data_IF_644034517940
#
_entry.id   IF_644034517940
#
_cell.length_a   1.000
_cell.length_b   1.000
_cell.length_c   1.000
_cell.angle_alpha   90.00
_cell.angle_beta   90.00
_cell.angle_gamma   90.00
#
_symmetry.space_group_name_H-M   'P 1'
#
loop_
_entity.id
_entity.type
_entity.pdbx_description
1 polymer ?
#
# COMPACT_ATOMS: atom_id res chain seq x y z
N UNK A 1 18.35 6.96 -7.14
CA UNK A 1 17.20 6.14 -7.07
C UNK A 1 16.85 6.72 -8.74
N UNK A 2 16.26 5.85 -9.49
CA UNK A 2 16.62 6.13 -10.97
C UNK A 2 14.57 5.86 -11.02
N UNK A 3 13.76 6.83 -11.67
CA UNK A 3 12.48 6.88 -12.08
C UNK A 3 12.42 5.65 -13.01
N UNK A 4 11.43 4.63 -12.72
CA UNK A 4 10.98 4.09 -13.73
C UNK A 4 9.54 4.79 -14.64
N UNK A 5 9.96 4.80 -15.60
CA UNK A 5 9.07 5.20 -17.02
C UNK A 5 8.04 4.62 -17.59
N UNK A 6 7.09 4.25 -18.18
CA UNK A 6 6.25 2.98 -18.92
C UNK A 6 5.34 4.52 -20.22
N UNK A 7 5.31 3.59 -21.14
CA UNK A 7 4.32 4.17 -21.97
C UNK A 7 2.74 4.11 -21.77
N UNK A 8 1.94 5.16 -21.84
CA UNK A 8 0.56 4.32 -21.65
C UNK A 8 -0.24 3.72 -22.94
N UNK A 9 -0.80 3.13 -22.68
CA UNK A 9 -1.14 2.03 -24.09
C UNK A 9 -2.57 2.51 -24.52
N UNK A 10 -3.54 3.34 -23.50
CA UNK A 10 -4.72 3.05 -24.09
C UNK A 10 -5.08 4.39 -24.14
N UNK A 11 -4.59 5.09 -25.31
CA UNK A 11 -4.32 6.58 -25.70
C UNK A 11 -5.46 6.70 -26.40
N UNK A 12 -6.43 5.44 -26.95
CA UNK A 12 -7.31 6.12 -28.23
C UNK A 12 -8.63 6.83 -27.08
N UNK A 13 -9.78 7.58 -27.61
CA UNK A 13 -11.02 8.35 -26.71
C UNK A 13 -11.88 7.44 -27.39
N UNK A 14 -12.48 6.58 -27.85
CA UNK A 14 -12.21 5.27 -28.05
C UNK A 14 -11.96 3.82 -26.98
N UNK A 15 -12.33 3.51 -26.16
CA UNK A 15 -11.42 2.66 -25.10
C UNK A 15 -12.47 1.75 -24.84
N UNK A 16 -11.76 0.51 -25.38
CA UNK A 16 -12.05 -0.83 -25.05
C UNK A 16 -11.25 -1.38 -23.74
N UNK A 17 -11.48 -1.45 -22.52
CA UNK A 17 -10.62 -2.34 -21.56
C UNK A 17 -10.20 -4.35 -21.75
N UNK A 18 -11.93 -4.38 -22.60
CA UNK A 18 -11.93 -5.80 -22.55
C UNK A 18 -10.75 -6.52 -22.62
N UNK A 19 -10.00 -6.15 -23.51
CA UNK A 19 -9.33 -7.20 -24.18
C UNK A 19 -7.83 -7.32 -23.12
N UNK A 20 -7.82 -6.04 -22.20
CA UNK A 20 -6.55 -6.28 -21.48
C UNK A 20 -5.82 -7.64 -21.09
N UNK A 21 -4.75 -7.81 -20.56
CA UNK A 21 -4.40 -9.28 -20.06
C UNK A 21 -3.09 -8.93 -19.39
N UNK A 22 -2.25 -9.45 -18.73
CA UNK A 22 -1.17 -9.69 -18.64
C UNK A 22 -0.32 -11.08 -19.81
N UNK A 23 0.41 -10.63 -20.52
CA UNK A 23 0.86 -10.86 -21.43
C UNK A 23 2.56 -12.26 -20.42
N UNK A 24 1.57 -13.50 -19.92
CA UNK A 24 2.52 -14.26 -19.47
C UNK A 24 3.82 -14.64 -20.05
N UNK A 25 3.71 -14.44 -21.69
CA UNK A 25 5.17 -15.12 -22.16
C UNK A 25 5.75 -14.01 -22.56
N UNK A 26 5.41 -12.61 -22.19
CA UNK A 26 6.29 -11.32 -21.97
C UNK A 26 7.80 -11.75 -21.09
N UNK A 27 9.33 -11.66 -22.12
CA UNK A 27 10.30 -12.06 -20.94
C UNK A 27 10.46 -11.42 -20.02
N UNK A 28 10.13 -10.05 -19.54
CA UNK A 28 9.95 -9.79 -17.92
C UNK A 28 9.10 -10.35 -16.96
N UNK A 29 8.26 -11.05 -17.81
CA UNK A 29 6.94 -11.69 -16.42
C UNK A 29 7.51 -12.86 -16.32
N UNK A 30 8.16 -13.68 -17.37
CA UNK A 30 8.69 -14.96 -17.50
C UNK A 30 9.75 -14.52 -16.45
N UNK A 31 10.79 -13.56 -16.55
CA UNK A 31 12.30 -13.48 -15.82
C UNK A 31 11.36 -13.47 -13.93
N UNK A 32 10.30 -12.69 -14.00
CA UNK A 32 9.65 -11.80 -12.30
C UNK A 32 9.02 -13.86 -11.52
N UNK A 33 8.58 -14.62 -12.37
CA UNK A 33 7.93 -15.63 -12.34
C UNK A 33 9.13 -16.50 -11.74
N UNK A 34 10.55 -16.81 -12.91
CA UNK A 34 11.53 -17.31 -12.36
C UNK A 34 12.25 -16.50 -11.21
N UNK A 35 12.33 -16.08 -11.13
CA UNK A 35 12.84 -15.15 -10.10
C UNK A 35 12.13 -15.72 -8.84
N UNK A 36 10.68 -15.46 -8.62
CA UNK A 36 10.46 -15.81 -7.61
C UNK A 36 10.20 -17.53 -6.97
N UNK A 37 10.36 -18.35 -7.89
CA UNK A 37 10.73 -20.08 -7.66
C UNK A 37 11.59 -20.14 -6.83
N UNK A 38 12.47 -19.34 -7.75
CA UNK A 38 14.08 -19.60 -6.98
C UNK A 38 14.49 -18.58 -5.71
N UNK A 39 13.75 -17.40 -5.32
CA UNK A 39 13.85 -17.11 -4.13
C UNK A 39 12.97 -18.03 -3.29
N UNK A 40 12.22 -18.59 -3.39
CA UNK A 40 11.25 -20.07 -2.64
C UNK A 40 12.73 -21.16 -2.12
N UNK A 41 12.73 -21.20 -3.40
CA UNK A 41 13.87 -22.44 -3.23
C UNK A 41 15.26 -22.04 -2.15
N UNK A 42 15.87 -21.09 -2.21
CA UNK A 42 16.87 -20.38 -1.80
C UNK A 42 16.78 -20.10 -0.31
N UNK A 43 15.60 -19.78 -0.11
CA UNK A 43 14.77 -18.42 0.88
C UNK A 43 14.58 -19.39 2.34
N UNK A 44 14.20 -20.74 1.71
CA UNK A 44 13.27 -21.79 2.89
C UNK A 44 14.41 -22.07 4.35
N UNK A 45 13.43 -21.38 5.24
CA UNK A 45 13.86 -21.54 6.71
C UNK A 45 15.01 -20.30 6.84
N UNK A 46 15.19 -19.18 6.06
CA UNK A 46 16.13 -18.62 6.06
C UNK A 46 15.44 -17.01 6.13
N UNK A 47 14.44 -16.73 4.98
CA UNK A 47 13.81 -14.87 4.81
C UNK A 47 12.58 -15.40 4.62
N UNK A 48 11.35 -14.39 3.93
CA UNK A 48 10.66 -14.96 3.90
C UNK A 48 10.18 -14.17 2.06
N UNK A 49 9.54 -14.41 1.20
CA UNK A 49 9.59 -14.36 -0.37
C UNK A 49 8.76 -13.09 -0.74
N UNK A 50 8.81 -11.61 -1.26
CA UNK A 50 7.62 -11.29 -1.19
C UNK A 50 6.84 -11.26 -2.70
N UNK A 51 5.70 -11.28 -2.72
CA UNK A 51 5.20 -11.25 -4.32
C UNK A 51 5.51 -10.25 -5.04
N UNK A 52 6.21 -9.38 -4.37
CA UNK A 52 7.03 -7.97 -5.14
C UNK A 52 5.99 -6.63 -5.01
N UNK A 53 5.92 -5.85 -5.67
CA UNK A 53 5.13 -4.48 -5.87
C UNK A 53 4.57 -4.60 -6.98
N UNK A 54 3.31 -4.73 -7.47
CA UNK A 54 2.58 -4.30 -8.32
C UNK A 54 1.45 -3.61 -7.79
N UNK A 55 1.14 -2.40 -8.36
CA UNK A 55 0.25 -1.37 -8.32
C UNK A 55 -1.03 -2.11 -8.26
N UNK A 56 -2.46 -0.89 -7.73
CA UNK A 56 -3.66 -1.56 -7.73
C UNK A 56 -4.65 -0.29 -8.04
N UNK A 57 -6.27 -0.74 -8.16
CA UNK A 57 -6.78 0.48 -8.13
C UNK A 57 -6.39 1.65 -9.08
N UNK A 58 -6.83 3.04 -8.88
CA UNK A 58 -6.09 4.25 -9.47
C UNK A 58 -4.85 4.07 -10.27
N UNK A 59 -3.82 3.78 -9.82
CA UNK A 59 -2.72 3.67 -10.19
C UNK A 59 -2.12 2.86 -11.42
N UNK A 60 -3.11 1.66 -11.33
CA UNK A 60 -2.79 0.74 -12.47
C UNK A 60 -3.73 1.50 -14.08
N UNK A 61 -4.74 1.98 -13.69
CA UNK A 61 -4.91 2.58 -14.97
C UNK A 61 -4.63 3.79 -15.10
N UNK A 62 -4.06 4.87 -14.21
CA UNK A 62 -3.25 5.54 -14.26
C UNK A 62 -1.76 5.72 -15.27
N UNK A 63 -1.17 4.70 -15.17
CA UNK A 63 0.06 3.68 -15.87
C UNK A 63 -0.92 3.51 -17.28
N UNK A 64 -1.97 2.84 -17.39
CA UNK A 64 -2.25 2.65 -18.64
C UNK A 64 -3.01 3.48 -19.27
N UNK A 65 -3.39 4.09 -18.98
CA UNK A 65 -4.13 5.28 -19.58
C UNK A 65 -3.84 7.19 -19.70
N UNK A 66 -2.73 7.40 -18.79
CA UNK A 66 -1.62 8.61 -18.58
C UNK A 66 -2.51 9.09 -17.32
N UNK A 67 -1.66 9.30 -16.50
CA UNK A 67 -2.52 10.45 -15.10
C UNK A 67 -3.65 11.47 -15.78
N UNK A 68 -3.02 12.31 -16.68
CA UNK A 68 -3.62 13.77 -17.28
C UNK A 68 -4.89 13.23 -17.50
N UNK A 69 -5.03 12.05 -18.74
CA UNK A 69 -6.19 11.57 -19.59
C UNK A 69 -7.37 10.80 -18.55
N UNK A 70 -6.46 9.84 -17.13
CA UNK A 70 -7.67 9.76 -16.57
C UNK A 70 -8.43 10.69 -15.77
N UNK A 71 -7.80 11.83 -15.28
CA UNK A 71 -8.09 12.84 -14.60
C UNK A 71 -9.49 13.71 -15.75
N UNK A 72 -8.99 13.53 -16.80
CA UNK A 72 -10.20 14.03 -17.71
C UNK A 72 -11.41 12.91 -17.52
N UNK A 73 -11.13 11.99 -17.44
CA UNK A 73 -11.78 10.64 -17.88
C UNK A 73 -12.45 10.39 -16.52
N UNK A 74 -12.29 10.90 -15.27
CA UNK A 74 -13.55 10.68 -13.82
C UNK A 74 -13.85 11.63 -14.25
N UNK A 75 -13.57 13.47 -14.95
CA UNK A 75 -14.63 14.05 -15.03
C UNK A 75 -15.77 13.76 -15.67
N UNK A 76 -15.72 13.38 -17.17
CA UNK A 76 -16.49 13.39 -18.35
C UNK A 76 -17.13 12.09 -18.08
N UNK A 77 -16.48 10.75 -17.85
CA UNK A 77 -16.72 9.64 -17.57
C UNK A 77 -16.88 8.65 -16.50
N UNK A 78 -17.18 9.20 -15.22
CA UNK A 78 -16.62 8.36 -14.05
C UNK A 78 -17.02 7.06 -14.23
N UNK A 79 -18.01 6.40 -14.93
CA UNK A 79 -18.78 5.12 -14.95
C UNK A 79 -17.48 4.05 -15.27
N UNK A 80 -16.70 4.89 -16.67
CA UNK A 80 -16.21 3.77 -17.42
C UNK A 80 -15.05 4.01 -16.71
N UNK A 81 -14.45 4.67 -15.63
CA UNK A 81 -13.60 4.41 -14.91
C UNK A 81 -13.81 3.31 -14.07
N UNK A 82 -14.92 3.27 -13.25
CA UNK A 82 -15.49 2.50 -12.72
C UNK A 82 -15.46 1.20 -12.95
N UNK A 83 -16.09 0.86 -14.26
CA UNK A 83 -15.90 -0.07 -15.09
C UNK A 83 -14.88 -0.81 -15.48
N UNK A 84 -13.80 -0.06 -15.37
CA UNK A 84 -12.56 -0.30 -15.79
C UNK A 84 -11.29 -1.17 -14.33
N UNK A 85 -11.37 -0.09 -13.68
CA UNK A 85 -10.89 -0.40 -12.19
C UNK A 85 -11.47 -1.37 -11.84
N UNK A 86 -13.14 -2.22 -11.37
CA UNK A 86 -13.16 -3.34 -11.79
C UNK A 86 -12.81 -4.73 -11.95
N UNK A 87 -12.53 -4.01 -13.83
CA UNK A 87 -12.13 -5.13 -14.55
C UNK A 87 -10.34 -5.48 -14.15
N UNK A 88 -9.33 -4.12 -13.97
CA UNK A 88 -8.58 -4.44 -13.52
C UNK A 88 -8.10 -5.17 -12.18
N UNK A 89 -9.28 -4.51 -11.52
CA UNK A 89 -9.09 -5.37 -10.41
C UNK A 89 -9.48 -6.93 -10.12
N UNK A 90 -10.31 -7.39 -10.92
CA UNK A 90 -9.85 -8.77 -11.42
C UNK A 90 -8.77 -9.65 -12.25
N UNK A 91 -8.35 -8.80 -12.86
CA UNK A 91 -7.18 -9.28 -13.18
C UNK A 91 -6.06 -9.32 -11.80
N UNK A 92 -6.10 -8.31 -11.06
CA UNK A 92 -4.99 -8.03 -9.96
C UNK A 92 -5.45 -8.98 -8.91
N UNK A 93 -6.61 -9.40 -9.07
CA UNK A 93 -7.36 -10.58 -7.72
C UNK A 93 -6.18 -12.10 -8.14
N UNK A 94 -6.39 -12.44 -9.40
CA UNK A 94 -6.27 -14.08 -10.00
C UNK A 94 -4.50 -13.70 -10.24
N UNK A 95 -3.77 -12.61 -10.66
CA UNK A 95 -2.58 -12.46 -10.48
C UNK A 95 -1.89 -12.63 -8.96
N UNK A 96 -2.20 -12.01 -8.14
CA UNK A 96 -2.07 -12.11 -7.04
C UNK A 96 -2.28 -13.45 -6.71
N UNK A 97 -3.37 -14.16 -6.47
CA UNK A 97 -3.59 -15.58 -5.96
C UNK A 97 -2.42 -16.39 -6.83
N UNK A 98 -2.03 -16.20 -7.93
CA UNK A 98 -1.51 -17.44 -8.74
C UNK A 98 0.37 -16.96 -7.96
N UNK A 99 0.96 -15.33 -7.38
CA UNK A 99 1.75 -15.33 -7.32
C UNK A 99 1.74 -16.17 -5.68
N UNK A 100 0.67 -15.78 -4.76
CA UNK A 100 0.36 -16.30 -3.23
C UNK A 100 0.63 -18.11 -3.17
N UNK A 101 -0.09 -18.64 -4.25
CA UNK A 101 -0.22 -20.24 -4.22
C UNK A 101 1.69 -20.33 -4.39
N UNK A 102 2.95 -19.71 -4.96
CA UNK A 102 4.09 -19.96 -5.43
C UNK A 102 4.40 -19.92 -4.33
N UNK A 103 4.19 -18.48 -3.37
CA UNK A 103 4.79 -18.92 -2.19
C UNK A 103 4.40 -18.94 -0.53
N UNK A 104 3.24 -19.28 -0.57
CA UNK A 104 2.52 -19.76 0.40
C UNK A 104 2.98 -21.18 1.18
N UNK A 105 3.23 -22.29 0.00
CA UNK A 105 3.85 -23.55 1.01
C UNK A 105 5.34 -23.16 1.36
N UNK A 106 6.56 -22.07 1.64
CA UNK A 106 7.39 -21.88 2.16
C UNK A 106 7.30 -20.66 3.14
N UNK A 107 6.44 -19.80 3.19
CA UNK A 107 6.85 -18.57 3.75
C UNK A 107 5.09 -18.24 4.71
N UNK A 108 4.60 -19.94 5.09
CA UNK A 108 3.22 -20.06 5.49
C UNK A 108 2.15 -18.29 5.67
N UNK A 109 2.58 -17.97 4.51
CA UNK A 109 1.51 -16.77 4.56
C UNK A 109 1.81 -15.71 2.93
N UNK A 110 1.70 -13.92 4.20
CA UNK A 110 2.70 -13.48 2.63
C UNK A 110 3.33 -12.22 3.26
N UNK A 111 4.18 -11.31 2.53
CA UNK A 111 5.01 -10.26 2.19
C UNK A 111 4.71 -9.57 1.20
N UNK A 112 4.93 -8.37 0.99
CA UNK A 112 5.24 -7.89 -0.25
C UNK A 112 5.92 -6.37 -0.45
N UNK A 113 5.77 -5.68 -0.83
CA UNK A 113 7.18 -4.69 -0.72
C UNK A 113 7.13 -3.54 0.36
N UNK A 114 6.13 -3.79 0.92
CA UNK A 114 5.90 -2.99 2.47
C UNK A 114 6.19 -4.31 3.36
N UNK A 115 7.23 -3.98 4.30
CA UNK A 115 8.06 -4.70 4.98
C UNK A 115 7.41 -5.16 6.72
N UNK A 116 6.21 -5.86 6.47
CA UNK A 116 5.26 -6.91 6.85
C UNK A 116 5.14 -8.12 6.70
N UNK A 117 4.61 -9.05 7.56
CA UNK A 117 4.24 -10.03 7.05
C UNK A 117 2.69 -10.53 7.88
N UNK A 118 1.77 -11.02 7.15
CA UNK A 118 0.73 -11.82 8.02
C UNK A 118 0.43 -13.71 7.59
N UNK A 119 -0.07 -14.10 8.31
CA UNK A 119 -1.16 -15.54 8.58
C UNK A 119 -1.80 -15.52 7.00
N UNK A 120 -1.85 -15.30 6.13
CA UNK A 120 -2.72 -15.41 4.58
C UNK A 120 -2.25 -14.57 3.27
N UNK A 121 -3.20 -13.95 2.67
CA UNK A 121 -2.95 -13.30 1.90
C UNK A 121 -3.24 -11.47 2.74
N UNK A 122 -2.07 -11.06 2.32
CA UNK A 122 -1.56 -9.83 2.69
C UNK A 122 -1.04 -8.96 1.45
N UNK A 123 -1.34 -7.35 1.96
CA UNK A 123 -0.85 -6.45 1.00
C UNK A 123 -0.99 -5.02 1.20
N UNK A 124 -0.18 -4.49 0.97
CA UNK A 124 -0.07 -2.84 1.28
C UNK A 124 -0.87 -1.90 0.02
N UNK A 125 -2.30 -2.10 0.53
CA UNK A 125 -3.57 -1.19 -0.74
C UNK A 125 -3.38 -0.22 -0.47
N UNK A 126 -3.46 0.62 -2.05
CA UNK A 126 -3.10 1.91 -2.82
C UNK A 126 -3.64 2.51 -3.36
N UNK A 127 -3.81 3.61 -3.69
CA UNK A 127 -4.27 4.45 -4.92
C UNK A 127 -4.08 5.75 -4.81
N UNK A 128 -2.61 6.01 -5.10
CA UNK A 128 -1.56 7.18 -5.03
C UNK A 128 -2.26 8.25 -6.07
N UNK A 129 -2.87 7.89 -7.40
CA UNK A 129 -3.59 8.76 -8.08
C UNK A 129 -4.62 9.89 -7.80
N UNK A 130 -5.07 9.23 -6.38
CA UNK A 130 -6.34 9.83 -5.66
C UNK A 130 -5.52 11.30 -5.19
N UNK A 131 -4.36 11.09 -5.58
CA UNK A 131 -3.84 12.81 -4.52
C UNK A 131 -4.00 13.59 -4.91
N UNK A 132 -4.80 13.40 -6.79
CA UNK A 132 -4.83 14.50 -7.69
C UNK A 132 -6.51 14.91 -7.91
N UNK A 133 -7.59 13.95 -7.41
CA UNK A 133 -8.39 13.94 -7.07
C UNK A 133 -9.59 14.40 -5.82
N UNK A 134 -10.60 14.96 -5.53
CA UNK A 134 -11.37 15.47 -4.61
C UNK A 134 -12.00 14.33 -3.44
N UNK A 135 -12.05 14.17 -2.27
CA UNK A 135 -12.61 13.20 -1.54
C UNK A 135 -13.80 12.63 -2.36
N UNK A 136 -15.12 13.26 -2.60
CA UNK A 136 -15.92 13.24 -3.50
C UNK A 136 -15.96 12.12 -4.58
N UNK A 137 -15.08 12.48 -5.45
CA UNK A 137 -14.63 11.73 -6.54
C UNK A 137 -13.68 10.41 -6.22
N UNK A 138 -13.15 10.56 -5.04
CA UNK A 138 -12.32 9.21 -4.52
C UNK A 138 -13.30 8.08 -4.16
N UNK A 139 -14.36 9.08 -3.10
CA UNK A 139 -15.57 7.93 -2.77
C UNK A 139 -16.31 7.35 -3.91
N UNK A 140 -16.43 8.36 -4.97
CA UNK A 140 -17.89 7.82 -6.19
C UNK A 140 -17.08 6.77 -6.51
N UNK A 141 -16.21 7.05 -7.20
CA UNK A 141 -15.15 6.09 -8.42
C UNK A 141 -14.26 5.00 -7.80
N UNK A 142 -13.39 5.03 -6.51
CA UNK A 142 -12.50 3.98 -6.06
C UNK A 142 -13.07 3.75 -4.60
N UNK A 143 -13.80 3.91 -3.91
CA UNK A 143 -13.60 3.29 -2.60
C UNK A 143 -14.40 1.69 -2.41
N UNK A 144 -15.35 1.19 -3.57
CA UNK A 144 -16.13 0.42 -3.64
C UNK A 144 -14.80 -0.86 -4.36
N UNK A 145 -13.80 -0.32 -5.38
CA UNK A 145 -13.01 -1.06 -6.26
C UNK A 145 -11.85 -1.38 -5.09
N UNK A 146 -11.38 -0.54 -3.65
CA UNK A 146 -10.49 -0.63 -2.96
C UNK A 146 -11.56 -1.61 -1.70
N UNK A 147 -12.67 -1.73 -1.76
CA UNK A 147 -13.14 -2.38 -0.71
C UNK A 147 -13.41 -4.10 -1.13
N UNK A 148 -13.38 -4.09 -2.64
CA UNK A 148 -13.34 -5.66 -3.21
C UNK A 148 -12.02 -5.95 -3.16
N UNK A 149 -10.64 -5.06 -2.92
CA UNK A 149 -9.03 -5.44 -2.63
C UNK A 149 -9.63 -6.09 -1.53
N UNK A 150 -9.85 -5.42 -0.45
CA UNK A 150 -9.80 -5.57 0.70
C UNK A 150 -10.64 -6.98 1.72
N UNK A 151 -11.58 -7.46 0.79
CA UNK A 151 -12.48 -8.42 0.90
C UNK A 151 -11.49 -9.49 -0.09
N UNK A 152 -11.08 -9.45 -0.84
CA UNK A 152 -9.96 -10.03 -1.51
C UNK A 152 -9.16 -11.16 -0.35
N UNK A 153 -8.24 -10.12 -0.15
CA UNK A 153 -7.44 -10.18 1.02
C UNK A 153 -7.87 -9.97 2.77
N UNK A 154 -6.83 -11.29 3.42
CA UNK A 154 -7.52 -11.49 4.81
C UNK A 154 -7.02 -10.46 5.56
N UNK A 155 -6.01 -10.05 4.92
CA UNK A 155 -4.88 -8.42 5.93
C UNK A 155 -4.66 -7.49 4.92
N UNK A 156 -5.06 -6.35 5.40
CA UNK A 156 -4.47 -5.57 4.40
C UNK A 156 -4.33 -4.21 5.79
N UNK A 157 -2.95 -3.54 5.15
CA UNK A 157 -2.52 -2.26 5.56
C UNK A 157 -3.38 -1.45 4.59
N UNK A 158 -3.40 -0.02 4.58
CA UNK A 158 -3.49 1.07 3.88
C UNK A 158 -2.37 1.87 3.33
N UNK A 159 -1.42 2.44 2.61
CA UNK A 159 -0.89 3.17 2.13
C UNK A 159 -1.35 4.38 1.61
N UNK A 160 -0.98 5.29 2.28
CA UNK A 160 -1.06 6.74 2.56
C UNK A 160 -0.16 7.64 2.17
N UNK A 161 0.37 7.84 0.55
CA UNK A 161 1.54 8.51 0.05
C UNK A 161 0.77 10.23 0.09
N UNK A 162 1.45 11.13 0.61
CA UNK A 162 1.80 12.01 0.11
C UNK A 162 0.03 13.30 0.79
N UNK A 163 0.50 14.73 0.98
CA UNK A 163 -0.63 15.25 1.83
C UNK A 163 -1.41 15.18 1.23
N UNK A 164 -1.74 15.23 -0.08
CA UNK A 164 -2.61 15.20 -0.80
C UNK A 164 -4.00 13.70 -1.03
N UNK A 165 -3.22 13.23 -0.26
CA UNK A 165 -3.96 11.50 0.29
C UNK A 165 -4.78 11.71 1.49
N UNK A 166 -4.21 12.90 2.66
CA UNK A 166 -4.38 13.11 3.96
C UNK A 166 -5.88 13.42 3.66
N UNK A 167 -6.38 13.38 3.35
CA UNK A 167 -7.52 14.37 2.86
C UNK A 167 -8.61 13.09 2.48
N UNK A 168 -8.00 11.75 2.48
CA UNK A 168 -9.32 10.86 2.00
C UNK A 168 -9.31 9.79 3.46
N UNK A 169 -8.24 10.28 4.42
CA UNK A 169 -8.51 9.56 5.34
C UNK A 169 -10.12 8.76 6.15
N UNK A 170 -10.77 9.89 6.26
CA UNK A 170 -12.14 9.85 6.41
C UNK A 170 -13.13 8.72 5.93
N UNK A 171 -13.08 8.65 4.33
CA UNK A 171 -13.47 7.69 3.53
C UNK A 171 -13.16 5.97 3.78
N UNK A 172 -11.61 6.30 3.95
CA UNK A 172 -10.98 4.97 4.23
C UNK A 172 -10.95 3.83 5.90
N UNK A 173 -11.23 5.02 6.50
CA UNK A 173 -11.63 4.96 7.90
C UNK A 173 -12.93 3.96 7.93
N UNK A 174 -14.25 3.71 6.99
CA UNK A 174 -15.17 3.36 6.61
C UNK A 174 -14.96 1.78 6.35
N UNK A 175 -14.08 1.49 5.60
CA UNK A 175 -13.75 0.34 5.19
C UNK A 175 -13.13 -0.58 6.31
N UNK A 176 -13.96 -1.67 7.30
CA UNK A 176 -13.66 -2.32 8.09
C UNK A 176 -12.32 -3.55 8.16
N UNK A 177 -12.19 -3.96 6.94
CA UNK A 177 -10.82 -4.74 6.81
C UNK A 177 -9.47 -4.09 6.31
N UNK A 178 -9.56 -2.81 6.31
CA UNK A 178 -8.60 -2.03 6.17
C UNK A 178 -8.23 -2.10 8.35
N UNK A 179 -6.82 -2.84 8.68
CA UNK A 179 -6.83 -3.07 10.29
C UNK A 179 -5.82 -1.92 10.60
N UNK A 180 -4.94 -1.26 9.48
CA UNK A 180 -3.61 -0.94 10.03
C UNK A 180 -3.51 0.70 8.64
N UNK A 181 -3.00 1.88 9.29
CA UNK A 181 -2.71 2.63 8.09
C UNK A 181 -1.19 3.33 8.40
N UNK A 182 -0.50 3.30 6.98
CA UNK A 182 0.97 3.86 6.90
C UNK A 182 0.49 5.48 6.71
N UNK A 183 0.93 6.46 7.30
CA UNK A 183 0.75 7.62 7.07
C UNK A 183 2.25 8.29 6.87
N UNK A 184 2.70 8.56 5.74
CA UNK A 184 3.73 8.93 4.99
C UNK A 184 3.37 10.42 4.32
N UNK A 185 4.22 11.44 4.91
CA UNK A 185 4.18 12.47 4.27
C UNK A 185 4.30 13.10 2.93
N UNK A 186 5.41 12.26 1.93
CA UNK A 186 5.77 12.12 1.27
C UNK A 186 7.35 12.98 1.09
N UNK A 187 8.22 12.69 0.00
CA UNK A 187 9.53 13.04 0.33
C UNK A 187 9.86 14.87 0.41
N UNK A 188 10.45 15.36 1.28
CA UNK A 188 11.01 16.11 1.32
C UNK A 188 10.36 16.86 1.98
N UNK A 189 8.94 16.30 2.55
CA UNK A 189 8.03 17.21 3.55
C UNK A 189 8.41 16.52 5.09
N UNK A 190 7.59 17.35 6.29
CA UNK A 190 8.01 16.86 7.65
C UNK A 190 8.08 15.86 8.24
N UNK A 191 8.68 15.29 9.29
CA UNK A 191 7.91 14.35 10.00
C UNK A 191 6.51 13.98 9.85
N UNK A 192 6.05 12.39 9.76
CA UNK A 192 4.78 12.02 10.48
C UNK A 192 4.62 12.57 11.60
N UNK A 193 5.15 13.09 12.70
CA UNK A 193 5.02 13.50 13.99
C UNK A 193 4.25 15.17 14.24
N UNK A 194 4.83 15.51 12.41
CA UNK A 194 3.95 17.29 12.12
C UNK A 194 2.76 16.75 12.30
N UNK A 195 2.14 15.74 11.22
CA UNK A 195 0.05 15.57 11.18
C UNK A 195 0.21 15.11 12.71
N UNK A 196 0.66 15.37 13.82
CA UNK A 196 -0.06 14.49 14.79
C UNK A 196 -1.45 14.32 14.84
N UNK A 197 -2.80 14.91 14.36
CA UNK A 197 -3.83 15.16 14.60
C UNK A 197 -4.53 13.55 13.56
N UNK A 198 -3.54 13.81 12.40
CA UNK A 198 -4.11 12.67 11.14
C UNK A 198 -3.73 11.01 12.35
N UNK A 199 -2.66 11.14 12.83
CA UNK A 199 -2.25 10.39 13.43
C UNK A 199 -2.93 9.82 14.66
N UNK A 200 -3.66 10.75 15.66
CA UNK A 200 -4.65 10.65 16.49
C UNK A 200 -5.71 9.99 15.90
N UNK A 201 -6.04 10.55 14.68
CA UNK A 201 -7.39 10.42 13.97
C UNK A 201 -7.52 8.88 13.62
N UNK A 202 -6.40 8.18 12.96
CA UNK A 202 -6.51 6.81 12.65
C UNK A 202 -6.85 5.75 14.23
N UNK A 203 -5.51 6.12 15.14
CA UNK A 203 -5.95 5.44 16.41
C UNK A 203 -6.94 5.24 16.88
N UNK A 204 -7.49 6.82 16.89
CA UNK A 204 -9.01 7.10 17.48
C UNK A 204 -10.68 6.33 16.67
N UNK A 205 -9.83 6.09 15.82
CA UNK A 205 -11.02 5.08 14.77
C UNK A 205 -10.58 3.44 15.40
N UNK A 206 -9.69 3.30 16.19
CA UNK A 206 -9.34 1.93 16.30
C UNK A 206 -8.32 1.33 15.22
N UNK A 207 -7.91 1.81 14.75
CA UNK A 207 -6.83 1.52 13.16
C UNK A 207 -5.57 1.27 13.75
N UNK A 208 -4.29 0.16 13.30
CA UNK A 208 -3.31 0.59 13.65
C UNK A 208 -2.46 1.72 13.03
N UNK A 209 -1.78 2.13 13.37
CA UNK A 209 -1.03 2.76 13.23
C UNK A 209 0.62 2.35 12.38
N UNK A 210 1.11 2.52 11.47
CA UNK A 210 3.04 2.55 10.80
C UNK A 210 3.31 4.05 10.80
N UNK A 211 4.48 4.33 10.97
CA UNK A 211 5.13 5.72 11.41
C UNK A 211 6.54 5.47 10.42
N UNK A 212 6.99 6.17 9.73
CA UNK A 212 8.64 5.89 9.06
C UNK A 212 9.40 7.10 9.99
N UNK A 213 9.84 7.03 10.95
CA UNK A 213 10.28 8.58 11.90
C UNK A 213 12.11 8.23 12.13
N UNK A 214 13.03 9.29 12.40
CA UNK A 214 14.36 9.41 12.74
C UNK A 214 14.09 8.93 14.22
N UNK A 215 15.01 8.35 14.79
CA UNK A 215 15.62 7.77 16.06
C UNK A 215 15.35 8.68 17.32
N UNK A 216 15.56 10.03 16.87
CA UNK A 216 15.40 10.81 17.86
C UNK A 216 14.11 11.39 18.18
N UNK A 217 12.93 11.07 17.21
CA UNK A 217 11.33 11.36 17.75
C UNK A 217 10.35 10.06 17.93
N UNK A 218 11.27 8.54 18.67
CA UNK A 218 10.66 7.94 18.50
C UNK A 218 9.42 8.21 19.88
N UNK A 219 10.86 8.49 21.02
CA UNK A 219 10.37 8.98 22.40
C UNK A 219 9.33 9.58 22.31
N UNK A 220 9.25 11.20 21.27
CA UNK A 220 8.14 11.81 21.30
C UNK A 220 6.75 11.16 20.98
N UNK A 221 6.91 10.40 19.95
CA UNK A 221 6.10 9.73 19.22
C UNK A 221 5.13 8.82 20.08
N UNK A 222 5.94 7.85 21.11
CA UNK A 222 5.72 7.10 22.18
C UNK A 222 5.25 7.71 23.41
N UNK A 223 5.30 9.26 23.57
CA UNK A 223 4.64 10.31 24.48
C UNK A 223 3.26 10.68 24.14
N UNK A 224 3.03 10.75 22.92
CA UNK A 224 2.30 11.07 22.47
C UNK A 224 0.47 10.40 21.65
N UNK A 225 1.15 9.27 21.26
CA UNK A 225 0.78 7.77 19.98
C UNK A 225 0.42 6.94 21.33
N UNK A 226 -0.92 6.69 21.07
CA UNK A 226 -1.36 4.74 22.09
C UNK A 226 0.23 3.86 21.33
N UNK A 227 0.83 3.21 22.44
CA UNK A 227 1.87 2.11 21.77
C UNK A 227 1.03 1.03 21.28
N UNK A 228 -0.31 0.60 21.74
CA UNK A 228 -1.06 -0.41 21.07
C UNK A 228 -1.29 -0.20 19.68
N UNK A 229 -1.10 -0.97 18.89
CA UNK A 229 -1.26 -0.91 17.50
C UNK A 229 -0.06 -0.17 16.63
N UNK A 230 0.93 0.63 17.21
CA UNK A 230 1.70 1.38 16.95
C UNK A 230 2.79 0.63 16.37
N UNK A 231 3.41 0.72 15.03
CA UNK A 231 4.97 0.53 14.20
C UNK A 231 5.08 1.65 13.80
N UNK A 232 6.68 1.44 14.60
CA UNK A 232 7.55 2.48 14.27
C UNK A 232 9.40 2.11 13.23
N UNK A 233 8.59 2.77 12.12
CA UNK A 233 9.93 2.11 11.34
C UNK A 233 11.00 3.53 11.77
N UNK A 234 12.23 2.75 11.67
CA UNK A 234 13.41 3.79 12.49
C UNK A 234 14.79 3.14 12.25
N UNK A 235 16.14 3.98 12.05
CA UNK A 235 17.15 3.49 11.80
C UNK A 235 17.90 4.36 12.81
N UNK A 236 19.22 3.92 13.13
CA UNK A 236 20.27 4.50 14.05
C UNK A 236 21.80 4.31 13.51
N UNK A 237 22.43 5.13 13.65
CA UNK A 237 23.78 5.70 13.50
C UNK A 237 25.07 4.24 13.42
N UNK A 238 24.43 3.65 14.91
CA UNK A 238 25.31 2.71 15.64
C UNK A 238 24.46 1.70 16.26
N UNK A 239 25.19 0.54 16.15
CA UNK A 239 24.24 -0.78 17.13
C UNK A 239 24.30 -0.25 18.53
N UNK A 240 24.91 0.56 19.06
CA UNK A 240 24.84 0.72 20.75
C UNK A 240 23.40 2.05 20.74
N UNK A 241 23.60 2.70 19.84
CA UNK A 241 22.28 3.70 19.74
C UNK A 241 21.09 2.83 19.81
N UNK A 242 21.05 1.84 18.65
CA UNK A 242 19.91 1.14 18.28
C UNK A 242 19.58 0.33 20.07
N UNK A 243 20.56 -0.13 20.52
CA UNK A 243 20.31 -0.72 21.94
C UNK A 243 19.81 -0.20 22.54
N UNK A 244 20.34 1.21 22.74
CA UNK A 244 19.71 2.11 23.90
C UNK A 244 18.51 2.54 23.11
N UNK A 245 18.47 2.20 22.13
CA UNK A 245 16.56 3.03 21.99
C UNK A 245 15.60 2.15 22.38
N UNK A 246 16.26 0.64 22.01
CA UNK A 246 15.27 -0.93 22.47
C UNK A 246 14.45 -0.76 24.09
N UNK A 247 15.95 -0.24 24.72
CA UNK A 247 16.00 -0.69 26.54
C UNK A 247 14.66 0.49 26.69
N UNK A 248 14.94 1.86 26.17
CA UNK A 248 14.11 2.96 26.32
C UNK A 248 12.42 2.96 25.94
N UNK A 249 12.00 2.43 25.01
CA UNK A 249 10.84 1.65 24.26
C UNK A 249 9.86 1.61 25.51
N UNK A 250 10.56 0.54 26.55
CA UNK A 250 9.22 -0.10 27.31
C UNK A 250 8.99 1.28 28.75
N UNK A 251 9.75 2.28 28.83
CA UNK A 251 9.75 3.12 29.27
C UNK A 251 8.66 3.86 29.03
N UNK A 252 9.11 4.43 27.41
CA UNK A 252 8.14 5.75 27.13
C UNK A 252 6.75 4.96 26.42
N UNK A 253 6.55 3.52 26.27
CA UNK A 253 5.53 2.99 25.99
C UNK A 253 4.00 3.11 26.86
N UNK A 254 3.12 3.77 25.93
CA UNK A 254 1.64 3.67 27.27
C UNK A 254 0.54 3.26 26.08
N UNK A 255 -0.32 2.36 26.63
CA UNK A 255 -1.45 2.16 26.36
C UNK A 255 -2.40 3.74 26.49
N UNK A 256 -2.87 4.37 25.53
CA UNK A 256 -3.47 5.58 25.80
C UNK A 256 -4.84 4.98 25.64
N UNK A 257 -5.46 5.29 26.78
CA UNK A 257 -6.97 5.06 26.14
C UNK A 257 -8.14 6.43 25.80
#
# INVERSE_FOLDING_TARGET
>A
MQTGWWDSILLNQEIDYTGLKINEEHPDYRFSIELLHRGIDEAKGKCLVSIGAFGGCGDTLAALRGTENLLFDCLDRPEWVKETEFFLMDIWCRHYDKLFKIINEVDEGSTCWFPLWAPGKFYAVQNDFAYNISPKMFREIFLTIIEKQTDFLDFCVYHVDGLGNFKHIDTLLELPKIKAFQILPGEGKPSPLYFMDILKKVQAAGKNLHISIHSSEVKRALENLNARGLFISTSCETEDKALQLIENISKWSKEQT
#
